data_IF_674944029670
#
_entry.id   IF_674944029670
#
_cell.length_a   1.000
_cell.length_b   1.000
_cell.length_c   1.000
_cell.angle_alpha   90.00
_cell.angle_beta   90.00
_cell.angle_gamma   90.00
#
_symmetry.space_group_name_H-M   'P 1'
#
loop_
_entity.id
_entity.type
_entity.pdbx_description
1 polymer ?
#
# COMPACT_ATOMS: atom_id res chain seq x y z
N UNK A 1 -12.35 48.47 -14.34
CA UNK A 1 -11.55 47.25 -13.95
C UNK A 1 -11.82 46.88 -12.28
N UNK A 2 -12.37 45.38 -11.99
CA UNK A 2 -12.80 44.77 -10.98
C UNK A 2 -11.57 44.48 -10.24
N UNK A 3 -11.64 44.74 -9.20
CA UNK A 3 -10.76 43.94 -8.16
C UNK A 3 -10.79 42.47 -8.07
N UNK A 4 -8.99 42.37 -7.79
CA UNK A 4 -8.80 40.35 -7.72
C UNK A 4 -10.09 40.09 -6.35
N UNK A 5 -10.51 39.13 -6.66
CA UNK A 5 -11.55 37.88 -5.86
C UNK A 5 -11.32 37.78 -5.06
N UNK A 6 -9.73 37.59 -4.37
CA UNK A 6 -9.18 37.71 -2.93
C UNK A 6 -8.83 38.99 -2.01
N UNK A 7 -9.78 40.13 -2.43
CA UNK A 7 -10.28 40.82 -1.63
C UNK A 7 -11.26 40.77 -0.70
N UNK A 8 -12.46 40.26 -1.74
CA UNK A 8 -13.56 39.88 -0.99
C UNK A 8 -13.63 39.44 0.35
N UNK A 9 -13.18 37.90 0.07
CA UNK A 9 -12.82 37.38 1.23
C UNK A 9 -11.87 37.52 2.63
N UNK A 10 -11.15 38.62 2.79
CA UNK A 10 -10.38 39.09 3.70
C UNK A 10 -11.55 39.90 4.67
N UNK A 11 -12.35 40.92 3.60
CA UNK A 11 -13.61 41.84 4.35
C UNK A 11 -14.62 40.81 5.01
N UNK A 12 -14.90 39.47 4.80
CA UNK A 12 -15.92 39.08 5.01
C UNK A 12 -15.39 38.17 6.49
N UNK A 13 -14.51 38.46 6.92
CA UNK A 13 -13.91 37.65 8.05
C UNK A 13 -13.52 38.36 8.76
N UNK A 14 -13.17 39.88 8.52
CA UNK A 14 -13.03 41.26 9.87
C UNK A 14 -14.53 40.98 10.60
N UNK A 15 -15.53 40.83 9.53
CA UNK A 15 -17.43 41.63 10.09
C UNK A 15 -17.59 40.36 11.07
N UNK A 16 -17.46 39.07 10.72
CA UNK A 16 -17.48 37.96 11.87
C UNK A 16 -17.07 38.27 12.87
N UNK A 17 -15.65 38.35 13.08
CA UNK A 17 -14.84 39.17 14.36
C UNK A 17 -15.63 40.04 15.48
N UNK A 18 -16.02 41.24 14.58
CA UNK A 18 -16.41 42.08 15.80
C UNK A 18 -18.08 42.11 15.93
N UNK A 19 -19.03 40.48 16.03
CA UNK A 19 -20.08 40.69 16.36
C UNK A 19 -20.33 40.02 17.36
N UNK A 20 -19.33 39.07 17.79
CA UNK A 20 -19.10 38.19 18.56
C UNK A 20 -18.11 38.58 20.48
N UNK A 21 -17.95 39.90 19.91
CA UNK A 21 -17.70 40.94 21.45
C UNK A 21 -18.71 41.34 22.20
N UNK A 22 -19.51 41.86 21.55
CA UNK A 22 -20.66 42.59 22.14
C UNK A 22 -21.48 42.02 22.81
N UNK A 23 -21.42 40.56 22.99
CA UNK A 23 -22.75 39.88 23.78
C UNK A 23 -22.16 39.46 25.50
N UNK A 24 -20.88 39.75 26.40
CA UNK A 24 -20.42 39.82 27.41
C UNK A 24 -20.05 40.49 28.30
N UNK A 25 -20.87 41.77 28.37
CA UNK A 25 -20.95 43.06 29.47
C UNK A 25 -22.42 42.98 29.31
N UNK A 26 -22.71 42.63 30.75
CA UNK A 26 -24.11 42.98 31.83
C UNK A 26 -24.62 42.30 32.88
N UNK A 27 -24.37 42.06 34.11
CA UNK A 27 -25.31 41.54 35.07
C UNK A 27 -24.33 41.66 36.08
N UNK A 28 -24.25 43.21 36.67
CA UNK A 28 -23.47 43.32 37.80
C UNK A 28 -25.00 44.45 38.62
N UNK A 29 -25.47 43.85 39.99
CA UNK A 29 -26.09 44.68 40.51
C UNK A 29 -27.28 44.20 41.48
N UNK A 30 -27.16 44.04 42.73
CA UNK A 30 -28.08 44.48 43.86
C UNK A 30 -27.28 43.56 45.08
N UNK A 31 -27.18 44.73 45.83
CA UNK A 31 -26.85 44.02 47.33
C UNK A 31 -27.82 43.70 48.30
N UNK A 32 -28.17 42.74 49.00
CA UNK A 32 -29.61 42.47 49.88
C UNK A 32 -28.66 41.91 51.34
N UNK A 33 -28.01 42.61 51.92
CA UNK A 33 -28.09 42.47 53.70
C UNK A 33 -29.19 41.71 54.52
N UNK A 34 -28.84 40.35 54.54
CA UNK A 34 -29.85 39.19 55.53
C UNK A 34 -29.21 39.23 56.86
N UNK A 35 -29.84 39.32 57.77
CA UNK A 35 -29.36 39.34 59.37
C UNK A 35 -28.59 38.17 59.62
N UNK A 36 -27.43 38.22 61.00
CA UNK A 36 -26.70 37.18 61.14
C UNK A 36 -27.42 36.39 62.24
N UNK A 37 -27.81 35.26 61.97
CA UNK A 37 -27.88 34.36 62.74
C UNK A 37 -27.31 33.53 64.16
N UNK A 38 -27.40 33.39 65.47
CA UNK A 38 -26.27 33.33 66.34
C UNK A 38 -26.17 31.91 66.56
N UNK A 39 -25.18 31.14 66.41
CA UNK A 39 -24.99 29.44 66.46
C UNK A 39 -25.45 29.08 67.42
N UNK A 40 -26.31 27.62 67.19
CA UNK A 40 -26.31 26.95 67.96
C UNK A 40 -25.19 25.93 68.36
N UNK A 41 -24.66 25.36 69.52
CA UNK A 41 -24.20 24.48 69.88
C UNK A 41 -24.30 23.13 69.09
N UNK A 42 -23.25 22.89 68.15
CA UNK A 42 -23.40 21.60 67.29
C UNK A 42 -22.58 20.74 68.10
N UNK A 43 -23.37 19.43 68.21
CA UNK A 43 -23.01 18.21 68.91
C UNK A 43 -21.69 17.82 67.97
N UNK A 44 -20.43 17.42 68.55
CA UNK A 44 -19.73 16.64 67.75
C UNK A 44 -19.86 15.75 67.54
N UNK A 45 -19.56 15.18 66.10
CA UNK A 45 -20.21 13.56 65.60
C UNK A 45 -18.89 12.92 65.92
N UNK A 46 -19.43 11.58 66.49
CA UNK A 46 -18.42 10.52 66.57
C UNK A 46 -17.48 9.79 65.32
N UNK A 47 -16.05 9.59 66.00
CA UNK A 47 -15.75 9.22 64.29
C UNK A 47 -16.44 8.15 63.83
N UNK A 48 -16.53 8.01 62.58
CA UNK A 48 -17.00 6.92 62.20
C UNK A 48 -15.89 5.99 61.27
N UNK A 49 -16.15 4.74 62.27
CA UNK A 49 -14.95 3.50 61.24
C UNK A 49 -14.69 3.79 60.36
N UNK A 50 -13.79 4.19 59.32
CA UNK A 50 -12.96 3.89 57.96
C UNK A 50 -13.15 2.46 57.88
N UNK A 51 -13.73 2.42 56.91
CA UNK A 51 -13.90 0.72 55.93
C UNK A 51 -12.33 0.17 55.80
N UNK A 52 -11.96 -0.57 56.02
CA UNK A 52 -10.74 -1.14 55.68
C UNK A 52 -10.60 -1.90 53.79
N UNK A 53 -9.63 -1.10 53.30
CA UNK A 53 -9.67 -1.26 52.15
C UNK A 53 -10.12 -2.79 51.90
N UNK A 54 -10.37 -3.24 50.42
CA UNK A 54 -10.86 -4.59 50.04
C UNK A 54 -8.74 -5.09 49.01
N UNK A 55 -8.62 -6.52 49.88
CA UNK A 55 -7.50 -6.53 49.21
C UNK A 55 -7.29 -6.48 47.77
N UNK A 56 -6.27 -5.86 47.40
CA UNK A 56 -5.48 -5.68 45.49
C UNK A 56 -5.83 -6.46 45.08
N UNK A 57 -6.97 -6.19 43.90
CA UNK A 57 -7.31 -7.53 42.76
C UNK A 57 -6.02 -8.16 42.26
N UNK A 58 -5.51 -9.19 42.07
CA UNK A 58 -4.67 -10.13 41.09
C UNK A 58 -4.58 -9.29 40.00
N UNK A 59 -3.54 -8.35 39.76
CA UNK A 59 -3.22 -7.97 38.33
C UNK A 59 -3.17 -9.10 37.39
N UNK A 60 -3.47 -9.22 36.33
CA UNK A 60 -3.32 -10.33 35.33
C UNK A 60 -2.34 -9.86 34.99
N UNK A 61 -1.08 -11.67 35.10
CA UNK A 61 0.62 -11.77 35.13
C UNK A 61 0.39 -11.64 32.97
N UNK A 62 0.76 -10.38 32.83
CA UNK A 62 0.72 -10.75 30.93
C UNK A 62 1.18 -11.71 30.64
N UNK A 63 -0.12 -12.49 29.63
CA UNK A 63 0.58 -13.93 28.97
C UNK A 63 1.39 -13.85 27.85
N UNK A 64 2.52 -14.49 28.15
CA UNK A 64 4.02 -14.43 27.45
C UNK A 64 3.45 -14.28 25.62
N UNK A 65 3.96 -13.28 25.24
CA UNK A 65 3.59 -13.02 23.45
C UNK A 65 4.27 -14.50 23.08
N UNK A 66 3.76 -14.63 22.34
CA UNK A 66 4.68 -15.99 21.36
C UNK A 66 5.95 -15.59 20.96
N UNK A 67 6.88 -16.19 21.31
CA UNK A 67 8.09 -15.89 20.31
C UNK A 67 7.88 -16.56 18.85
N UNK A 68 8.03 -15.21 17.97
CA UNK A 68 7.23 -15.88 16.73
C UNK A 68 8.45 -17.01 16.49
N UNK A 69 7.88 -18.32 15.52
CA UNK A 69 8.84 -19.22 15.43
C UNK A 69 9.89 -18.68 14.10
N UNK A 70 10.74 -19.41 13.61
CA UNK A 70 12.04 -18.70 12.66
C UNK A 70 11.01 -19.62 11.56
N UNK A 71 11.24 -18.38 10.66
CA UNK A 71 10.71 -19.62 9.36
C UNK A 71 11.91 -20.10 8.68
N UNK A 72 11.54 -20.83 8.50
CA UNK A 72 12.98 -22.50 7.61
C UNK A 72 13.15 -21.81 6.77
N UNK A 73 14.85 -21.81 6.66
CA UNK A 73 15.88 -20.99 6.06
C UNK A 73 15.48 -20.97 4.24
N UNK A 74 14.50 -22.29 3.80
CA UNK A 74 14.22 -22.27 2.57
C UNK A 74 12.34 -21.77 1.81
N UNK A 75 12.17 -21.58 2.67
CA UNK A 75 10.73 -20.74 3.12
C UNK A 75 10.59 -19.39 2.58
N UNK A 76 10.07 -18.91 1.16
CA UNK A 76 10.10 -17.66 0.55
C UNK A 76 9.22 -17.00 1.45
N UNK A 77 9.92 -16.14 2.05
CA UNK A 77 9.21 -14.93 2.88
C UNK A 77 8.23 -14.27 2.47
N UNK A 78 8.32 -13.47 1.70
CA UNK A 78 7.11 -13.18 0.42
C UNK A 78 5.70 -13.91 -0.10
N UNK A 79 5.92 -14.68 -0.03
CA UNK A 79 5.11 -16.10 -0.54
C UNK A 79 4.57 -17.95 0.43
N UNK A 80 5.42 -17.57 1.26
CA UNK A 80 5.49 -18.95 2.27
C UNK A 80 6.02 -19.83 1.58
N UNK A 81 5.82 -19.89 0.01
CA UNK A 81 6.47 -21.30 -0.42
C UNK A 81 7.85 -21.58 -0.32
N UNK A 82 7.99 -23.09 -0.18
CA UNK A 82 9.13 -23.58 0.23
C UNK A 82 9.77 -23.73 -1.50
N UNK A 83 11.00 -23.36 -1.21
CA UNK A 83 12.15 -23.46 -2.74
C UNK A 83 12.81 -25.01 -2.33
N UNK A 84 13.26 -25.32 -3.39
CA UNK A 84 14.02 -26.48 -3.71
C UNK A 84 15.74 -25.94 -3.24
N UNK A 85 16.14 -24.99 -3.89
CA UNK A 85 17.53 -23.79 -4.07
C UNK A 85 17.23 -22.53 -2.91
N UNK A 86 17.88 -23.22 -1.59
CA UNK A 86 17.60 -22.09 -1.10
C UNK A 86 18.36 -20.53 -1.56
N UNK A 87 19.15 -20.58 -2.22
CA UNK A 87 19.81 -19.63 -2.98
C UNK A 87 19.44 -18.89 -3.47
N UNK A 88 17.99 -19.40 -4.13
CA UNK A 88 17.22 -18.67 -4.59
C UNK A 88 16.29 -17.35 -3.68
N UNK A 89 16.94 -17.25 -2.57
CA UNK A 89 16.07 -16.60 -1.40
C UNK A 89 17.43 -15.21 -1.01
N UNK A 90 18.36 -15.85 -1.17
CA UNK A 90 19.16 -14.89 -0.90
C UNK A 90 19.72 -14.20 -1.77
N UNK A 91 19.35 -13.60 -3.07
CA UNK A 91 19.18 -12.99 -3.81
C UNK A 91 18.70 -11.42 -3.75
N UNK A 92 19.33 -10.68 -4.35
CA UNK A 92 18.43 -9.05 -4.48
C UNK A 92 16.80 -9.26 -4.94
N UNK A 93 15.76 -8.90 -4.62
CA UNK A 93 14.65 -8.66 -4.38
C UNK A 93 14.64 -7.64 -6.29
N UNK A 94 13.53 -8.56 -7.36
CA UNK A 94 13.19 -7.22 -7.98
C UNK A 94 12.39 -6.84 -8.63
N UNK A 95 11.96 -5.28 -8.55
CA UNK A 95 10.95 -4.95 -9.12
C UNK A 95 10.57 -4.64 -10.06
N UNK A 96 9.46 -4.80 -11.08
CA UNK A 96 10.03 -4.26 -12.22
C UNK A 96 8.36 -3.73 -12.52
N UNK A 97 8.27 -2.39 -13.42
CA UNK A 97 7.20 -1.46 -13.40
C UNK A 97 6.83 -2.14 -14.62
N UNK A 98 5.36 -2.28 -14.45
CA UNK A 98 4.75 -2.77 -15.58
C UNK A 98 3.53 -1.84 -15.80
N UNK A 99 3.16 -1.97 -17.34
CA UNK A 99 2.16 -1.36 -17.66
C UNK A 99 0.53 -1.89 -17.69
N UNK A 100 -0.67 -1.49 -17.34
CA UNK A 100 -1.76 -2.08 -17.50
C UNK A 100 -3.12 -1.44 -18.24
N UNK A 101 -2.12 -0.03 -18.90
CA UNK A 101 -3.44 0.38 -19.55
C UNK A 101 -2.61 0.78 -20.81
N UNK A 102 -3.20 1.10 -21.98
CA UNK A 102 -4.20 0.85 -22.84
C UNK A 102 -4.21 -0.37 -22.42
N UNK A 103 -5.67 -1.04 -22.72
CA UNK A 103 -5.59 -2.55 -22.86
C UNK A 103 -5.39 -2.80 -24.08
N UNK A 104 -5.57 -2.47 -25.40
CA UNK A 104 -5.08 -3.09 -27.04
C UNK A 104 -3.99 -3.09 -27.07
N UNK A 105 -2.94 -2.56 -26.10
CA UNK A 105 -1.84 -2.44 -26.84
C UNK A 105 -1.32 -3.16 -25.70
N UNK A 106 -1.29 -3.36 -24.55
CA UNK A 106 -0.06 -4.23 -23.43
C UNK A 106 -0.83 -5.60 -22.73
N UNK A 107 -2.31 -5.80 -23.04
CA UNK A 107 -2.74 -7.20 -22.73
C UNK A 107 -2.24 -8.17 -24.05
N UNK A 108 -2.09 -9.37 -24.02
CA UNK A 108 -1.71 -9.61 -22.13
C UNK A 108 -0.32 -9.11 -22.23
N UNK A 109 0.13 -9.03 -20.45
CA UNK A 109 1.48 -8.69 -20.30
C UNK A 109 2.34 -9.95 -20.25
N UNK A 110 3.57 -9.92 -19.89
CA UNK A 110 4.70 -11.67 -19.92
C UNK A 110 5.46 -11.03 -18.62
N UNK A 111 4.98 -12.63 -18.02
CA UNK A 111 5.98 -12.85 -16.76
C UNK A 111 4.80 -12.36 -15.05
N UNK A 112 4.28 -12.13 -15.02
CA UNK A 112 2.79 -11.75 -14.17
C UNK A 112 2.60 -12.96 -13.36
N UNK A 113 2.44 -14.46 -14.01
CA UNK A 113 2.31 -15.59 -13.22
C UNK A 113 3.71 -15.81 -12.31
N UNK A 114 4.64 -15.54 -12.97
CA UNK A 114 6.13 -15.78 -12.15
C UNK A 114 6.16 -14.81 -10.81
N UNK A 115 5.24 -13.68 -10.84
CA UNK A 115 5.69 -12.62 -9.67
C UNK A 115 5.52 -13.02 -8.30
N UNK A 116 6.41 -13.22 -6.95
CA UNK A 116 6.36 -13.25 -5.70
C UNK A 116 4.92 -12.36 -5.24
N UNK A 117 4.81 -11.40 -5.43
CA UNK A 117 4.00 -9.93 -5.27
C UNK A 117 3.12 -9.17 -6.47
N UNK A 118 2.78 -8.78 -6.12
CA UNK A 118 2.10 -7.22 -7.51
C UNK A 118 1.22 -6.40 -7.23
N UNK A 119 1.92 -5.71 -6.95
CA UNK A 119 0.92 -4.25 -6.57
C UNK A 119 0.14 -3.19 -7.59
N UNK A 120 -1.09 -3.49 -7.58
CA UNK A 120 -1.78 -2.56 -8.60
C UNK A 120 -2.14 -0.96 -8.43
N UNK A 121 -1.99 -0.53 -8.85
CA UNK A 121 -2.33 0.98 -8.34
C UNK A 121 -2.97 2.16 -9.33
N UNK A 122 -3.54 3.17 -9.11
CA UNK A 122 -3.49 4.04 -10.47
C UNK A 122 -2.49 4.57 -10.94
N UNK A 123 -2.71 4.85 -11.66
CA UNK A 123 -1.93 6.00 -13.08
C UNK A 123 -2.00 7.02 -12.64
N UNK A 124 -1.32 8.23 -13.25
CA UNK A 124 -1.73 9.65 -12.89
C UNK A 124 -3.08 10.56 -13.61
N UNK A 125 -4.02 11.35 -12.82
CA UNK A 125 -4.83 11.62 -13.35
C UNK A 125 -6.08 11.28 -13.47
N UNK A 126 -6.33 9.64 -12.62
CA UNK A 126 -7.33 9.33 -12.30
C UNK A 126 -7.98 8.68 -13.69
N UNK A 127 -7.47 9.09 -14.71
CA UNK A 127 -8.67 8.68 -15.94
C UNK A 127 -7.49 7.55 -16.82
N UNK A 128 -6.61 7.28 -16.71
CA UNK A 128 -5.87 6.29 -17.65
C UNK A 128 -5.68 5.04 -16.52
N UNK A 129 -6.72 4.08 -16.44
CA UNK A 129 -6.44 3.24 -15.61
C UNK A 129 -5.44 3.01 -14.66
N UNK A 130 -4.39 1.56 -14.38
CA UNK A 130 -3.43 1.13 -13.29
C UNK A 130 -2.09 0.48 -13.98
N UNK A 131 -1.27 0.89 -13.05
CA UNK A 131 0.19 0.08 -13.20
C UNK A 131 -0.05 -0.83 -12.06
N UNK A 132 1.26 -1.78 -12.37
CA UNK A 132 1.41 -2.41 -11.83
C UNK A 132 2.92 -2.34 -11.27
N UNK A 133 3.71 -3.07 -10.05
CA UNK A 133 4.94 -3.11 -9.91
C UNK A 133 4.96 -4.40 -9.53
N UNK A 134 5.56 -5.26 -10.02
CA UNK A 134 5.79 -6.56 -9.57
C UNK A 134 7.14 -6.92 -9.14
N UNK A 135 7.37 -7.96 -8.21
CA UNK A 135 8.49 -8.18 -7.12
C UNK A 135 8.89 -9.62 -7.74
N UNK A 136 9.55 -9.96 -7.69
CA UNK A 136 10.61 -10.88 -8.14
C UNK A 136 11.42 -11.56 -7.09
N UNK A 137 11.43 -12.58 -6.14
CA UNK A 137 12.44 -12.95 -5.67
C UNK A 137 13.07 -14.50 -5.77
N UNK A 138 11.70 -15.33 -5.87
CA UNK A 138 12.41 -16.86 -6.18
C UNK A 138 12.09 -17.70 -7.29
N UNK A 139 11.32 -16.50 -8.44
CA UNK A 139 11.44 -16.89 -9.56
C UNK A 139 11.71 -15.95 -10.86
N UNK A 140 12.55 -16.45 -12.14
CA UNK A 140 12.75 -15.59 -12.99
C UNK A 140 12.20 -15.87 -14.36
N UNK A 141 11.16 -14.98 -14.85
CA UNK A 141 11.03 -15.40 -15.95
C UNK A 141 11.55 -15.09 -17.13
N UNK A 142 11.85 -15.28 -18.09
CA UNK A 142 12.44 -15.05 -19.34
C UNK A 142 11.80 -13.59 -19.84
N UNK A 143 10.72 -13.11 -19.42
CA UNK A 143 10.32 -11.65 -20.18
C UNK A 143 9.07 -11.45 -19.11
N UNK A 144 9.05 -9.89 -18.62
CA UNK A 144 8.15 -9.62 -18.18
C UNK A 144 8.30 -7.67 -18.71
N UNK A 145 6.79 -7.91 -18.64
CA UNK A 145 6.89 -6.38 -19.02
C UNK A 145 4.99 -6.18 -20.17
N UNK A 146 5.02 -5.29 -20.97
CA UNK A 146 5.95 -4.31 -21.15
C UNK A 146 6.06 -3.28 -20.19
N UNK A 147 7.29 -3.17 -19.53
CA UNK A 147 8.25 -1.97 -18.59
C UNK A 147 7.74 -0.82 -19.01
N UNK A 148 7.55 0.00 -18.06
CA UNK A 148 6.66 1.72 -18.16
C UNK A 148 7.38 2.37 -17.17
N UNK A 149 7.17 3.40 -16.80
CA UNK A 149 7.99 4.82 -16.02
C UNK A 149 7.28 4.24 -14.72
N UNK A 150 7.89 4.16 -13.62
CA UNK A 150 8.08 4.27 -12.70
C UNK A 150 7.45 5.77 -11.84
N UNK A 151 6.46 5.43 -10.56
CA UNK A 151 5.90 6.58 -10.04
C UNK A 151 6.43 6.58 -8.34
N UNK A 152 6.19 7.49 -7.56
CA UNK A 152 6.41 7.65 -6.43
C UNK A 152 6.12 6.71 -5.16
N UNK A 153 5.26 5.83 -5.84
CA UNK A 153 4.30 4.82 -5.01
C UNK A 153 5.73 3.43 -5.21
N UNK A 154 6.93 4.07 -6.16
CA UNK A 154 7.69 2.52 -6.21
C UNK A 154 9.10 3.00 -5.38
N UNK A 155 9.02 4.34 -4.87
CA UNK A 155 9.60 4.63 -4.11
C UNK A 155 9.89 3.60 -2.43
N UNK A 156 8.85 4.22 -2.49
CA UNK A 156 8.07 3.37 -0.92
C UNK A 156 8.36 1.29 -1.43
N UNK A 157 8.05 0.85 -2.18
CA UNK A 157 8.03 -0.58 -2.80
C UNK A 157 9.13 -0.99 -2.72
N UNK A 158 10.29 -0.04 -3.00
CA UNK A 158 11.75 -0.18 -3.19
C UNK A 158 12.18 -0.18 -2.13
N UNK A 159 11.53 0.36 -1.25
CA UNK A 159 12.65 0.73 0.38
C UNK A 159 11.79 -0.72 1.09
N UNK A 160 10.37 -0.82 1.13
CA UNK A 160 9.77 -1.72 1.72
C UNK A 160 10.36 -3.30 1.35
N UNK A 161 10.47 -3.62 -0.17
CA UNK A 161 10.83 -4.97 -0.30
C UNK A 161 12.52 -5.06 -0.11
N UNK A 162 13.57 -3.64 -0.39
CA UNK A 162 15.09 -3.61 0.04
C UNK A 162 15.32 -4.25 -1.50
N UNK A 163 14.91 -4.13 -2.72
CA UNK A 163 14.93 -4.23 -3.71
C UNK A 163 15.74 -3.32 -4.83
N UNK A 164 15.24 -4.09 -5.88
CA UNK A 164 16.21 -3.08 -7.43
C UNK A 164 14.98 -2.51 -8.36
N UNK A 165 14.08 -1.29 -8.44
CA UNK A 165 13.55 -1.20 -9.05
C UNK A 165 14.02 -1.13 -10.91
N UNK A 166 13.31 -1.94 -11.56
CA UNK A 166 14.12 -1.79 -13.02
C UNK A 166 12.54 -0.52 -13.51
N UNK A 167 12.65 -0.01 -14.01
CA UNK A 167 11.73 1.14 -15.10
C UNK A 167 12.08 1.87 -16.14
N UNK A 168 11.16 1.79 -17.00
CA UNK A 168 11.23 2.44 -18.04
C UNK A 168 11.75 4.34 -17.91
N UNK A 169 11.37 4.46 -17.33
CA UNK A 169 11.73 5.88 -17.08
C UNK A 169 10.53 6.91 -15.74
N UNK A 170 10.87 7.60 -15.63
CA UNK A 170 10.17 9.29 -14.75
C UNK A 170 9.79 10.12 -15.56
N UNK A 171 9.10 11.00 -14.77
CA UNK A 171 8.73 12.10 -15.17
C UNK A 171 10.17 13.59 -14.54
N UNK A 172 10.15 14.43 -15.37
CA UNK A 172 11.74 15.11 -14.73
C UNK A 172 11.59 15.28 -13.25
N UNK A 173 10.48 15.80 -12.22
CA UNK A 173 10.51 15.75 -10.82
C UNK A 173 10.24 14.55 -10.30
N UNK A 174 9.67 13.36 -10.60
CA UNK A 174 9.96 12.42 -9.99
C UNK A 174 11.37 11.47 -10.41
N UNK A 175 12.01 11.95 -11.52
CA UNK A 175 13.28 11.48 -11.64
C UNK A 175 14.28 12.15 -10.48
N UNK A 176 13.43 13.32 -10.22
CA UNK A 176 15.01 14.68 -9.21
C UNK A 176 14.71 13.77 -8.17
N UNK A 177 13.22 13.43 -7.50
CA UNK A 177 13.27 12.98 -6.20
C UNK A 177 14.19 11.64 -6.25
N UNK A 178 13.99 10.88 -7.32
CA UNK A 178 14.73 9.56 -7.24
C UNK A 178 16.26 9.86 -7.10
N UNK A 179 16.84 10.18 -7.30
CA UNK A 179 17.87 10.84 -7.63
C UNK A 179 18.53 11.43 -6.41
N UNK A 180 17.86 12.07 -5.65
CA UNK A 180 17.86 12.97 -4.37
C UNK A 180 17.39 11.71 -2.89
N UNK A 181 17.00 10.49 -3.46
CA UNK A 181 16.54 9.70 -2.14
C UNK A 181 17.89 8.55 -1.78
N UNK A 182 17.82 7.53 -0.94
CA UNK A 182 18.43 6.69 -0.75
C UNK A 182 18.31 5.91 -1.38
N UNK A 183 17.21 5.47 -2.47
CA UNK A 183 17.72 4.63 -2.98
C UNK A 183 18.89 4.72 -4.14
N UNK A 184 19.38 5.77 -4.65
CA UNK A 184 19.92 6.15 -5.69
C UNK A 184 21.41 5.95 -5.31
N UNK A 185 22.22 5.54 -6.16
CA UNK A 185 22.25 4.88 -7.17
C UNK A 185 21.71 3.64 -7.44
N UNK A 186 22.08 2.83 -6.40
CA UNK A 186 22.31 1.38 -6.00
C UNK A 186 20.73 0.40 -6.43
N UNK A 187 20.18 1.20 -6.20
CA UNK A 187 18.50 0.69 -6.16
C UNK A 187 17.28 0.71 -7.27
N UNK A 188 18.37 1.66 -8.08
CA UNK A 188 17.22 2.07 -9.21
C UNK A 188 17.49 1.97 -11.11
N UNK A 189 17.17 1.57 -11.45
CA UNK A 189 17.47 1.02 -13.05
C UNK A 189 17.05 1.87 -14.21
N UNK A 190 16.76 2.96 -14.46
CA UNK A 190 15.74 3.43 -15.46
C UNK A 190 16.60 4.15 -16.84
N UNK A 191 15.73 4.41 -18.13
CA UNK A 191 16.52 5.41 -19.06
C UNK A 191 16.70 6.66 -18.67
N UNK A 192 15.39 7.29 -17.37
CA UNK A 192 15.71 8.44 -17.12
C UNK A 192 17.04 8.85 -16.48
N UNK A 193 17.62 7.61 -15.58
CA UNK A 193 18.84 7.81 -15.11
C UNK A 193 19.89 6.92 -16.21
N UNK A 194 20.40 7.52 -17.05
CA UNK A 194 21.20 7.10 -18.28
C UNK A 194 22.30 6.49 -17.75
N UNK A 195 23.19 7.25 -16.52
CA UNK A 195 23.93 6.23 -15.95
C UNK A 195 23.70 5.22 -14.89
N UNK A 196 22.50 4.82 -14.76
CA UNK A 196 22.66 3.80 -14.68
C UNK A 196 21.88 2.41 -15.47
N UNK A 197 22.49 2.38 -16.51
CA UNK A 197 22.27 1.94 -17.58
C UNK A 197 23.55 0.80 -18.31
N UNK A 198 24.58 0.54 -17.26
CA UNK A 198 25.88 -0.35 -18.13
C UNK A 198 25.67 -1.56 -16.95
N UNK A 199 25.70 -2.37 -17.28
CA UNK A 199 24.67 -3.23 -18.38
C UNK A 199 23.26 -2.70 -18.68
N UNK A 200 23.02 -2.72 -19.72
CA UNK A 200 21.53 -2.59 -19.61
C UNK A 200 20.03 -3.09 -19.57
N UNK A 201 19.75 -3.66 -18.53
CA UNK A 201 18.95 -5.02 -18.52
C UNK A 201 18.10 -4.87 -19.57
N UNK A 202 17.11 -3.81 -20.13
CA UNK A 202 16.21 -3.51 -20.86
C UNK A 202 16.47 -4.08 -22.41
N UNK A 203 15.24 -4.38 -23.26
CA UNK A 203 15.93 -4.30 -24.47
C UNK A 203 13.43 -4.28 -25.24
N UNK A 204 13.85 -4.28 -26.39
CA UNK A 204 12.72 -4.09 -27.21
C UNK A 204 12.19 -5.50 -27.67
N UNK A 205 11.20 -5.54 -27.84
CA UNK A 205 10.41 -6.66 -28.19
C UNK A 205 9.23 -6.29 -29.43
N UNK A 206 9.50 -6.19 -30.89
CA UNK A 206 8.66 -5.94 -31.91
C UNK A 206 8.01 -6.60 -32.40
N UNK A 207 7.73 -8.02 -31.64
CA UNK A 207 6.62 -9.11 -32.48
C UNK A 207 5.60 -8.95 -32.52
N UNK A 208 4.73 -7.49 -31.83
CA UNK A 208 3.98 -6.99 -31.83
C UNK A 208 3.41 -5.35 -32.15
N UNK A 209 2.45 -5.50 -33.21
CA UNK A 209 1.94 -4.17 -34.19
C UNK A 209 1.85 -3.14 -32.72
N UNK A 210 2.26 -2.52 -32.11
CA UNK A 210 1.61 -2.15 -31.17
C UNK A 210 2.60 -0.94 -31.02
N UNK A 211 2.87 1.09 -30.55
CA UNK A 211 3.08 1.98 -30.41
C UNK A 211 4.53 2.17 -29.29
N UNK A 212 5.56 2.27 -29.33
CA UNK A 212 7.25 1.88 -29.75
C UNK A 212 6.68 2.09 -27.56
N UNK A 213 6.23 2.58 -27.09
CA UNK A 213 5.89 2.96 -26.18
C UNK A 213 5.97 1.92 -25.43
N UNK A 214 5.05 0.73 -25.66
CA UNK A 214 5.04 -0.53 -25.25
C UNK A 214 5.52 -1.77 -25.66
N UNK A 215 6.48 -1.70 -26.04
CA UNK A 215 7.92 -2.63 -26.81
C UNK A 215 9.01 -2.87 -25.58
N UNK A 216 8.92 -2.33 -24.33
CA UNK A 216 10.07 -2.35 -23.55
C UNK A 216 9.91 -3.16 -22.48
N UNK A 217 11.07 -4.22 -22.47
CA UNK A 217 10.47 -5.37 -21.55
C UNK A 217 12.01 -5.57 -20.82
N UNK A 218 12.15 -6.62 -19.52
CA UNK A 218 13.09 -6.87 -19.12
C UNK A 218 12.91 -8.21 -18.46
N UNK A 219 13.70 -8.93 -17.52
CA UNK A 219 13.54 -9.86 -16.94
C UNK A 219 14.48 -9.39 -15.14
N UNK A 220 13.81 -10.68 -14.24
CA UNK A 220 14.72 -10.26 -13.29
C UNK A 220 16.08 -10.84 -13.33
N UNK A 221 16.38 -11.77 -13.93
CA UNK A 221 17.97 -12.34 -14.26
C UNK A 221 19.20 -11.03 -14.78
N UNK A 222 18.48 -10.06 -15.68
CA UNK A 222 18.63 -8.89 -16.32
C UNK A 222 19.38 -8.01 -15.19
N UNK A 223 18.21 -8.13 -14.55
CA UNK A 223 18.27 -6.65 -13.51
C UNK A 223 19.40 -7.46 -12.25
N UNK A 224 19.42 -8.53 -12.10
CA UNK A 224 20.21 -9.01 -10.87
C UNK A 224 21.36 -9.31 -11.97
N UNK A 225 22.27 -9.37 -12.78
CA UNK A 225 22.85 -9.09 -13.51
C UNK A 225 23.62 -7.70 -13.59
N UNK A 226 22.66 -6.88 -13.95
CA UNK A 226 23.08 -5.15 -13.70
C UNK A 226 23.21 -5.09 -11.91
N UNK A 227 22.92 -6.00 -10.42
CA UNK A 227 22.92 -5.44 -9.67
C UNK A 227 24.75 -6.05 -9.01
N UNK A 228 24.48 -7.17 -9.94
CA UNK A 228 25.85 -7.37 -9.80
C UNK A 228 27.17 -6.95 -9.91
N UNK A 229 27.34 -6.50 -11.11
CA UNK A 229 27.69 -5.76 -11.87
C UNK A 229 28.20 -4.04 -11.27
N UNK A 230 27.15 -3.53 -10.57
CA UNK A 230 27.09 -3.22 -8.99
C UNK A 230 27.61 -3.14 -7.60
N UNK A 231 27.90 -3.98 -7.63
CA UNK A 231 28.90 -5.00 -6.52
C UNK A 231 27.33 -5.13 -5.57
N UNK A 232 26.28 -5.17 -5.79
CA UNK A 232 24.99 -4.87 -4.92
C UNK A 232 24.87 -7.05 -5.14
N UNK A 233 25.48 -7.13 -3.90
CA UNK A 233 25.35 -9.05 -4.02
C UNK A 233 24.45 -9.27 -2.33
N UNK A 234 23.41 -10.20 -3.44
CA UNK A 234 22.65 -10.89 -2.40
C UNK A 234 21.75 -9.79 -1.72
N UNK A 235 20.42 -10.61 -1.14
CA UNK A 235 19.46 -10.08 -0.30
C UNK A 235 20.16 -8.88 0.72
N UNK A 236 19.38 -7.80 1.12
CA UNK A 236 19.07 -7.25 2.48
C UNK A 236 18.44 -7.99 3.29
N UNK A 237 18.72 -8.17 4.43
CA UNK A 237 17.86 -8.73 5.57
C UNK A 237 16.49 -8.38 5.87
N UNK A 238 15.67 -8.84 6.69
CA UNK A 238 14.59 -8.08 6.94
C UNK A 238 13.60 -8.18 5.79
N UNK A 239 13.19 -9.11 4.87
CA UNK A 239 11.99 -8.98 4.22
C UNK A 239 11.26 -10.12 5.01
N UNK A 240 10.97 -10.93 6.22
CA UNK A 240 10.02 -11.15 7.23
C UNK A 240 9.47 -10.12 7.61
N UNK A 241 7.78 -10.77 7.89
CA UNK A 241 6.85 -9.94 8.36
C UNK A 241 5.22 -10.32 8.30
N UNK A 242 5.83 -10.80 6.98
CA UNK A 242 3.96 -11.73 6.62
C UNK A 242 4.28 -13.21 7.22
N UNK A 243 3.05 -13.48 7.63
CA UNK A 243 2.57 -14.93 8.15
C UNK A 243 1.93 -16.25 6.97
N UNK A 244 2.04 -16.76 6.86
CA UNK A 244 1.73 -18.21 5.75
C UNK A 244 0.77 -18.97 6.45
N UNK A 245 -0.29 -19.31 6.17
CA UNK A 245 -1.04 -20.66 6.38
C UNK A 245 -1.51 -21.31 5.59
N UNK A 246 -1.64 -22.60 5.04
CA UNK A 246 -2.77 -23.09 4.16
C UNK A 246 -3.86 -23.62 5.21
N UNK A 247 -4.10 -23.41 6.22
CA UNK A 247 -5.21 -23.72 6.83
C UNK A 247 -5.94 -22.81 6.73
N UNK A 248 -7.42 -23.20 5.95
CA UNK A 248 -8.53 -22.21 5.57
C UNK A 248 -8.87 -20.81 7.06
N UNK A 249 -9.02 -19.51 6.55
CA UNK A 249 -9.94 -19.08 7.58
C UNK A 249 -10.83 -19.74 8.57
N UNK A 250 -10.85 -19.75 9.78
CA UNK A 250 -11.81 -19.88 10.63
C UNK A 250 -13.56 -18.99 10.76
N UNK A 251 -12.90 -17.33 10.15
CA UNK A 251 -13.45 -16.61 10.08
C UNK A 251 -13.62 -15.63 8.99
N UNK A 252 -14.66 -14.69 8.64
CA UNK A 252 -14.17 -13.91 7.46
C UNK A 252 -15.94 -13.99 6.69
N UNK A 253 -16.06 -12.88 5.86
CA UNK A 253 -17.55 -13.49 4.93
C UNK A 253 -17.22 -13.69 4.07
N UNK A 254 -17.85 -14.48 2.77
CA UNK A 254 -18.20 -15.13 1.66
C UNK A 254 -17.48 -14.23 1.02
N UNK A 255 -16.36 -14.24 0.12
CA UNK A 255 -15.79 -13.37 -0.44
C UNK A 255 -15.86 -14.47 -2.11
N UNK A 256 -16.54 -14.58 -2.99
CA UNK A 256 -16.39 -15.06 -4.53
C UNK A 256 -15.49 -14.46 -5.21
N UNK A 257 -16.60 -13.14 -5.26
CA UNK A 257 -15.58 -12.65 -6.37
C UNK A 257 -15.76 -11.37 -5.70
N UNK A 258 -14.51 -10.54 -5.79
CA UNK A 258 -14.36 -9.23 -6.05
C UNK A 258 -14.40 -8.25 -6.96
N UNK A 259 -15.08 -7.01 -7.10
CA UNK A 259 -14.95 -6.15 -8.14
C UNK A 259 -13.66 -4.92 -7.81
N UNK A 260 -13.43 -3.97 -8.64
CA UNK A 260 -12.47 -2.66 -8.73
C UNK A 260 -12.96 -2.12 -9.51
N UNK A 261 -13.37 -1.18 -9.39
CA UNK A 261 -13.86 0.16 -10.59
C UNK A 261 -12.62 0.85 -11.01
N UNK A 262 -11.26 0.81 -11.64
CA UNK A 262 -10.66 2.08 -12.09
C UNK A 262 -10.95 2.44 -13.18
N UNK A 263 -11.97 3.54 -12.46
CA UNK A 263 -12.45 4.53 -13.93
C UNK A 263 -12.92 3.46 -15.18
N UNK A 264 -11.38 3.51 -16.14
CA UNK A 264 -11.47 2.91 -17.66
C UNK A 264 -10.99 1.67 -17.54
N UNK A 265 -10.48 0.76 -16.12
CA UNK A 265 -10.91 -0.69 -16.16
C UNK A 265 -11.18 -0.96 -15.02
N UNK A 266 -12.27 -2.24 -15.54
CA UNK A 266 -12.72 -3.46 -14.32
C UNK A 266 -11.74 -4.13 -14.24
N UNK A 267 -11.59 -4.09 -12.91
CA UNK A 267 -10.74 -5.52 -12.26
C UNK A 267 -11.34 -6.13 -11.28
N UNK A 268 -11.33 -8.09 -11.64
CA UNK A 268 -12.42 -8.46 -10.69
C UNK A 268 -11.38 -9.51 -11.25
N UNK A 269 -11.82 -10.37 -9.67
CA UNK A 269 -11.02 -11.44 -9.38
C UNK A 269 -12.47 -12.54 -8.86
N UNK A 270 -11.92 -13.77 -9.35
CA UNK A 270 -13.38 -14.75 -9.11
C UNK A 270 -12.84 -16.03 -8.47
N UNK A 271 -12.98 -16.59 -7.28
CA UNK A 271 -12.61 -17.51 -6.32
C UNK A 271 -13.31 -18.52 -7.20
N UNK A 272 -11.85 -19.66 -7.68
CA UNK A 272 -11.88 -21.00 -8.40
C UNK A 272 -11.64 -22.11 -6.86
N UNK A 273 -12.88 -22.56 -6.70
CA UNK A 273 -12.83 -23.62 -5.53
C UNK A 273 -11.66 -24.73 -5.82
N UNK A 274 -11.83 -25.31 -7.62
CA UNK A 274 -11.01 -26.32 -7.82
C UNK A 274 -9.22 -26.17 -7.59
N UNK A 275 -8.94 -25.03 -7.80
CA UNK A 275 -7.67 -24.28 -7.63
C UNK A 275 -7.15 -24.08 -6.58
N UNK A 276 -8.90 -23.51 -5.42
CA UNK A 276 -8.33 -22.61 -4.48
C UNK A 276 -7.69 -21.17 -4.54
N UNK A 277 -7.61 -20.61 -5.87
CA UNK A 277 -7.30 -19.65 -6.02
C UNK A 277 -8.03 -18.41 -6.75
N UNK A 278 -7.81 -17.38 -6.67
CA UNK A 278 -8.42 -16.49 -7.04
C UNK A 278 -8.08 -15.94 -9.16
N UNK A 279 -9.06 -15.93 -9.43
CA UNK A 279 -8.67 -15.88 -11.54
C UNK A 279 -9.03 -14.27 -11.17
N UNK A 280 -8.01 -13.91 -12.42
CA UNK A 280 -8.35 -12.52 -12.57
C UNK A 280 -9.02 -12.40 -14.06
N UNK A 281 -10.09 -11.10 -13.68
CA UNK A 281 -10.58 -11.05 -15.05
C UNK A 281 -10.30 -9.24 -15.00
N UNK A 282 -10.66 -8.85 -16.27
CA UNK A 282 -9.93 -7.60 -16.89
C UNK A 282 -11.06 -6.93 -17.80
N UNK A 283 -11.71 -6.22 -17.67
CA UNK A 283 -13.12 -5.49 -18.42
C UNK A 283 -14.07 -6.66 -18.87
N UNK A 284 -14.09 -7.67 -17.81
CA UNK A 284 -14.85 -8.84 -17.82
C UNK A 284 -14.14 -10.09 -18.54
N UNK A 285 -12.98 -9.82 -19.62
CA UNK A 285 -12.53 -10.65 -20.13
C UNK A 285 -11.24 -11.59 -19.59
N UNK A 286 -10.87 -12.95 -19.06
CA UNK A 286 -10.23 -13.12 -19.00
C UNK A 286 -8.92 -12.63 -19.23
N UNK A 287 -8.09 -12.24 -17.94
CA UNK A 287 -6.13 -11.85 -17.81
C UNK A 287 -5.66 -13.00 -18.26
N UNK A 288 -5.30 -13.36 -19.07
CA UNK A 288 -4.38 -13.82 -19.46
C UNK A 288 -2.55 -13.25 -19.31
N UNK A 289 -1.39 -14.61 -18.79
CA UNK A 289 -0.08 -14.05 -18.99
C UNK A 289 0.76 -14.73 -20.66
N UNK A 290 1.19 -13.39 -21.10
CA UNK A 290 1.87 -13.76 -22.45
C UNK A 290 2.74 -15.25 -22.44
N UNK A 291 3.54 -14.93 -21.19
CA UNK A 291 4.73 -16.35 -21.56
C UNK A 291 4.40 -17.35 -21.01
N UNK A 292 3.34 -17.45 -20.01
CA UNK A 292 2.72 -19.03 -20.40
C UNK A 292 1.12 -19.86 -20.98
N UNK A 293 0.77 -18.42 -21.46
CA UNK A 293 -0.73 -18.57 -21.83
C UNK A 293 -1.89 -18.56 -21.03
N UNK A 294 -1.60 -19.02 -19.61
CA UNK A 294 -2.67 -19.14 -18.59
C UNK A 294 -3.20 -17.88 -18.19
N UNK A 295 -4.48 -18.16 -17.33
CA UNK A 295 -5.20 -16.74 -16.70
C UNK A 295 -4.51 -16.14 -15.79
N UNK A 296 -4.44 -14.94 -15.31
CA UNK A 296 -3.87 -14.36 -14.18
C UNK A 296 -4.17 -15.35 -12.83
N UNK A 297 -4.02 -15.45 -11.90
CA UNK A 297 -4.11 -15.98 -10.25
C UNK A 297 -3.48 -15.65 -9.45
N UNK A 298 -4.19 -15.87 -8.28
CA UNK A 298 -3.70 -14.76 -6.86
C UNK A 298 -3.84 -16.38 -5.66
N UNK A 299 -2.73 -16.62 -4.97
CA UNK A 299 -3.20 -17.51 -3.37
C UNK A 299 -4.24 -16.62 -2.69
N UNK A 300 -3.62 -15.06 -2.41
CA UNK A 300 -4.13 -14.08 -2.00
C UNK A 300 -4.42 -12.91 -2.85
N UNK A 301 -5.67 -11.77 -2.68
CA UNK A 301 -5.85 -10.71 -2.85
C UNK A 301 -6.07 -9.89 -1.77
N UNK A 302 -5.02 -8.86 -1.52
CA UNK A 302 -5.40 -7.79 -0.38
C UNK A 302 -5.84 -6.55 -1.14
N UNK A 303 -6.24 -5.82 -0.67
CA UNK A 303 -7.25 -4.89 -0.87
C UNK A 303 -6.64 -3.71 -0.04
N UNK A 304 -5.63 -3.01 -0.64
CA UNK A 304 -5.09 -2.12 0.79
C UNK A 304 -5.66 -0.36 0.43
N UNK A 305 -6.35 -0.19 1.76
CA UNK A 305 -6.50 1.24 1.45
C UNK A 305 -6.05 2.29 1.92
N UNK A 306 -5.35 3.29 0.98
CA UNK A 306 -4.07 4.07 1.71
C UNK A 306 -4.34 5.28 1.03
N UNK A 307 -4.13 6.33 1.96
CA UNK A 307 -4.56 8.14 1.87
C UNK A 307 -3.39 8.46 0.93
N UNK A 308 -3.58 9.47 0.06
CA UNK A 308 -3.08 9.61 -1.12
C UNK A 308 -3.59 11.21 -1.18
N UNK A 309 -2.48 11.60 -2.20
CA UNK A 309 -2.73 13.04 -2.72
C UNK A 309 -1.91 13.66 -3.82
N UNK A 310 -2.17 14.81 -4.26
CA UNK A 310 -1.33 15.28 -5.62
C UNK A 310 -0.83 15.86 -4.94
N UNK A 311 0.59 15.77 -5.76
CA UNK A 311 1.76 16.83 -5.72
C UNK A 311 1.80 17.65 -6.36
N UNK A 312 2.72 18.83 -5.91
CA UNK A 312 2.81 19.91 -7.04
C UNK A 312 3.54 19.48 -8.61
N UNK A 313 4.17 18.42 -8.39
CA UNK A 313 4.83 17.43 -10.02
C UNK A 313 4.50 16.70 -10.58
N UNK A 314 4.63 18.09 -12.04
CA UNK A 314 3.61 17.67 -13.46
C UNK A 314 4.16 16.19 -13.97
N UNK A 315 3.51 14.95 -14.22
CA UNK A 315 3.88 13.89 -14.44
C UNK A 315 3.69 13.52 -16.10
N UNK A 316 2.71 14.66 -16.49
CA UNK A 316 3.01 14.47 -17.67
C UNK A 316 2.22 15.56 -18.21
N UNK A 317 3.26 16.51 -18.93
CA UNK A 317 3.36 17.97 -19.47
C UNK A 317 2.37 18.30 -20.17
N UNK A 318 2.30 17.23 -21.21
CA UNK A 318 0.71 17.86 -22.34
C UNK A 318 -0.25 18.34 -21.24
N UNK A 319 -0.80 17.15 -20.89
CA UNK A 319 -2.07 17.42 -20.19
C UNK A 319 -2.28 18.05 -18.81
N UNK A 320 -0.79 18.53 -17.90
CA UNK A 320 -0.16 18.98 -16.67
C UNK A 320 -1.11 18.06 -15.46
N UNK A 321 -1.32 16.79 -16.09
CA UNK A 321 -1.43 15.59 -14.68
C UNK A 321 -0.42 15.91 -13.82
N UNK A 322 -0.66 15.92 -12.40
CA UNK A 322 0.64 15.87 -11.14
C UNK A 322 0.41 14.07 -10.56
N UNK A 323 1.81 14.31 -10.00
CA UNK A 323 2.12 13.10 -9.96
C UNK A 323 1.59 12.25 -8.43
N UNK A 324 1.11 11.72 -7.89
CA UNK A 324 -0.15 10.87 -7.01
C UNK A 324 1.14 10.36 -6.03
N UNK A 325 0.96 10.86 -4.61
CA UNK A 325 1.88 10.47 -3.23
C UNK A 325 0.88 9.59 -2.66
N UNK A 326 1.75 7.85 -2.36
CA UNK A 326 0.50 6.97 -1.46
C UNK A 326 1.45 6.93 -0.57
N UNK A 327 0.24 7.18 1.00
CA UNK A 327 1.04 7.08 2.19
C UNK A 327 1.50 5.67 2.70
N UNK A 328 2.31 4.90 2.22
CA UNK A 328 2.40 3.59 2.73
C UNK A 328 3.11 3.73 3.71
N UNK A 329 2.89 4.28 4.76
CA UNK A 329 3.24 4.57 5.87
C UNK A 329 2.44 4.78 7.10
N UNK A 330 2.63 4.45 8.06
CA UNK A 330 1.56 4.71 9.76
C UNK A 330 1.34 6.02 9.80
N UNK A 331 2.28 7.00 9.91
CA UNK A 331 1.82 8.21 10.62
C UNK A 331 1.19 9.06 9.78
N UNK A 332 0.70 9.42 8.29
CA UNK A 332 0.25 9.55 7.53
C UNK A 332 -1.10 9.02 6.70
N UNK A 333 -1.53 7.75 7.81
CA UNK A 333 -2.74 7.05 7.60
C UNK A 333 -3.50 6.25 7.93
N UNK A 334 -4.31 6.93 8.69
CA UNK A 334 -5.04 6.72 9.87
C UNK A 334 -5.86 5.61 10.05
N UNK A 335 -6.37 5.45 8.79
CA UNK A 335 -7.62 4.39 8.17
C UNK A 335 -6.56 3.32 7.26
N UNK A 336 -5.56 3.08 8.16
CA UNK A 336 -5.06 1.67 7.08
C UNK A 336 -5.48 0.69 7.07
N UNK A 337 -6.82 0.30 6.92
CA UNK A 337 -7.88 -0.86 6.31
C UNK A 337 -7.48 -1.77 5.38
N UNK A 338 -7.06 -3.16 5.38
CA UNK A 338 -6.84 -3.80 4.47
C UNK A 338 -8.39 -4.87 4.43
N UNK A 339 -8.45 -5.53 3.51
CA UNK A 339 -9.21 -6.61 3.12
C UNK A 339 -8.83 -7.58 2.11
N UNK A 340 -8.11 -8.84 3.22
CA UNK A 340 -7.68 -9.68 2.56
C UNK A 340 -8.75 -10.97 2.27
N UNK A 341 -8.57 -11.23 0.70
CA UNK A 341 -9.67 -12.51 0.23
C UNK A 341 -8.42 -13.62 0.39
N UNK A 342 -8.83 -14.81 0.37
CA UNK A 342 -8.32 -16.05 0.57
C UNK A 342 -8.95 -17.03 1.19
N UNK A 343 -9.40 -17.93 0.18
CA UNK A 343 -9.75 -19.64 -0.03
C UNK A 343 -11.35 -19.41 0.12
N UNK A 344 -12.09 -18.24 -0.78
CA UNK A 344 -13.30 -17.91 -0.96
C UNK A 344 -13.45 -17.28 0.07
N UNK A 345 -13.24 -16.67 1.29
CA UNK A 345 -13.33 -15.41 2.22
C UNK A 345 -12.40 -14.45 2.42
N UNK A 346 -13.11 -13.06 3.08
CA UNK A 346 -12.69 -11.93 3.21
C UNK A 346 -12.60 -11.79 4.68
N UNK A 347 -11.10 -11.44 4.90
CA UNK A 347 -11.14 -10.80 6.16
C UNK A 347 -10.70 -9.50 6.47
N UNK A 348 -11.24 -8.61 7.14
CA UNK A 348 -11.30 -7.11 7.63
C UNK A 348 -9.77 -7.68 8.31
N UNK A 349 -8.56 -6.56 7.99
CA UNK A 349 -7.58 -6.31 8.88
C UNK A 349 -6.87 -4.84 9.08
N UNK A 350 -6.04 -4.88 8.98
CA UNK A 350 -4.60 -3.06 9.15
C UNK A 350 -3.76 -3.53 8.84
N UNK A 351 -3.26 -3.06 7.49
CA UNK A 351 -1.88 -2.78 7.53
C UNK A 351 -1.19 -1.97 7.92
N UNK A 352 -0.03 -2.30 8.42
CA UNK A 352 1.34 -1.89 9.05
C UNK A 352 2.65 -1.31 8.31
N UNK A 353 3.04 -0.26 8.65
CA UNK A 353 4.58 -0.31 8.33
C UNK A 353 5.27 1.28 9.02
N UNK A 354 5.91 0.92 9.68
CA UNK A 354 6.08 2.34 10.82
C UNK A 354 7.48 2.92 10.42
N UNK A 355 8.41 2.21 9.76
CA UNK A 355 9.99 2.64 9.34
C UNK A 355 10.07 2.49 7.67
N UNK A 356 10.61 3.49 7.19
CA UNK A 356 11.10 3.17 5.84
C UNK A 356 11.20 2.38 5.19
N UNK A 357 11.98 1.11 5.90
CA UNK A 357 12.67 0.21 5.41
C UNK A 357 12.01 -1.07 6.11
N UNK A 358 10.97 -0.86 6.84
CA UNK A 358 10.15 -1.60 7.31
C UNK A 358 9.12 -2.74 6.35
N UNK A 359 9.21 -3.57 6.77
CA UNK A 359 8.12 -4.86 5.31
C UNK A 359 6.49 -4.00 5.68
N UNK A 360 5.60 -4.44 5.01
CA UNK A 360 4.30 -4.24 5.17
C UNK A 360 3.65 -5.56 5.63
N UNK A 361 2.88 -5.19 7.07
CA UNK A 361 2.19 -6.37 7.74
C UNK A 361 1.13 -6.30 7.90
N UNK A 362 -0.08 -7.34 7.85
CA UNK A 362 -1.21 -7.60 7.87
C UNK A 362 -1.72 -8.18 9.63
N UNK A 363 -2.39 -7.02 10.18
CA UNK A 363 -3.06 -7.37 11.26
C UNK A 363 -4.62 -7.43 11.78
N UNK A 364 -5.38 -7.96 12.37
CA UNK A 364 -6.27 -7.96 12.95
C UNK A 364 -6.57 -6.51 13.96
N UNK A 365 -7.32 -6.36 14.72
CA UNK A 365 -7.46 -5.04 15.21
C UNK A 365 -6.75 -5.10 16.74
N UNK A 366 -6.79 -6.15 17.14
CA UNK A 366 -6.11 -6.09 18.22
C UNK A 366 -4.50 -6.59 18.35
N UNK A 367 -3.77 -6.57 17.00
CA UNK A 367 -2.36 -6.60 16.30
C UNK A 367 -2.24 -8.16 16.33
N UNK A 368 -2.66 -8.94 16.03
CA UNK A 368 -2.55 -10.34 16.14
C UNK A 368 -1.97 -10.48 14.48
N UNK A 369 -1.04 -11.18 13.71
CA UNK A 369 -0.81 -11.73 12.48
C UNK A 369 -1.91 -12.02 11.68
N UNK A 370 -2.77 -11.48 10.57
CA UNK A 370 -3.54 -12.37 9.69
C UNK A 370 -2.77 -13.04 8.73
N UNK A 371 -3.03 -14.56 8.66
CA UNK A 371 -2.05 -15.55 8.18
C UNK A 371 -2.46 -15.39 6.46
N UNK A 372 -1.73 -15.16 5.01
CA UNK A 372 -2.23 -14.73 4.30
C UNK A 372 -1.99 -16.75 3.85
N UNK A 373 -2.35 -16.95 2.61
CA UNK A 373 -2.57 -18.07 1.86
C UNK A 373 -1.08 -18.57 1.35
N UNK A 374 -0.34 -19.22 1.50
CA UNK A 374 0.92 -19.99 0.97
C UNK A 374 0.74 -19.92 -0.83
N UNK A 375 1.20 -18.67 -1.38
CA UNK A 375 1.78 -18.63 -2.27
C UNK A 375 1.51 -17.19 -2.78
N UNK A 376 1.54 -16.37 -4.16
CA UNK A 376 1.39 -14.96 -4.35
C UNK A 376 0.57 -14.55 -4.17
N UNK A 377 0.72 -13.01 -3.85
CA UNK A 377 -0.15 -12.06 -3.81
C UNK A 377 -0.62 -11.42 -4.59
N UNK A 378 -1.54 -10.62 -5.03
CA UNK A 378 -1.87 -9.51 -5.71
C UNK A 378 -2.20 -8.24 -4.41
N UNK A 379 -1.82 -7.04 -4.56
CA UNK A 379 -2.30 -5.94 -3.65
C UNK A 379 -2.88 -4.99 -4.12
N UNK A 380 -3.87 -4.56 -4.70
CA UNK A 380 -4.93 -3.82 -4.71
C UNK A 380 -4.95 -2.49 -3.90
N UNK A 381 -4.01 -1.34 -4.48
CA UNK A 381 -3.93 -0.14 -3.31
C UNK A 381 -4.84 0.92 -4.16
N UNK A 382 -6.13 0.86 -2.91
CA UNK A 382 -7.02 1.70 -3.42
C UNK A 382 -7.07 3.14 -2.38
N UNK A 383 -7.50 4.17 -2.75
CA UNK A 383 -7.60 5.47 -1.92
C UNK A 383 -8.61 5.34 -0.92
N UNK A 384 -8.01 5.51 0.27
CA UNK A 384 -9.40 6.31 1.80
C UNK A 384 -10.56 6.67 0.78
N UNK A 385 -11.41 6.53 1.56
CA UNK A 385 -12.60 7.37 1.23
C UNK A 385 -12.75 8.54 0.64
N UNK A 386 -13.18 9.45 0.03
CA UNK A 386 -12.94 11.03 -0.51
C UNK A 386 -13.67 11.34 -2.09
N UNK A 387 -12.80 11.89 -2.03
CA UNK A 387 -12.62 13.13 -3.77
C UNK A 387 -12.46 11.86 -4.74
N UNK A 388 -11.60 10.79 -4.47
CA UNK A 388 -11.24 9.88 -5.09
C UNK A 388 -11.65 8.67 -4.82
N UNK A 389 -12.71 8.22 -4.88
CA UNK A 389 -13.08 6.83 -4.10
C UNK A 389 -13.52 5.72 -5.10
N UNK A 390 -12.59 4.84 -4.87
CA UNK A 390 -13.00 3.48 -6.02
C UNK A 390 -14.13 2.66 -5.48
N UNK A 391 -15.16 2.55 -6.22
CA UNK A 391 -15.48 1.40 -5.81
C UNK A 391 -15.17 -0.35 -5.78
N UNK A 392 -15.35 -0.57 -4.54
CA UNK A 392 -14.97 -1.92 -3.98
C UNK A 392 -16.04 -2.70 -3.80
N UNK A 393 -16.64 -3.75 -4.39
CA UNK A 393 -17.95 -4.55 -4.16
C UNK A 393 -17.20 -6.26 -3.90
N UNK A 394 -17.48 -6.41 -3.17
CA UNK A 394 -17.14 -8.03 -2.24
C UNK A 394 -18.70 -8.88 -2.65
N UNK A 395 -18.42 -9.62 -3.32
CA UNK A 395 -19.96 -10.65 -3.39
C UNK A 395 -20.10 -11.84 -3.02
N UNK A 396 -20.32 -12.81 -2.15
CA UNK A 396 -20.55 -14.16 -1.44
C UNK A 396 -20.19 -15.36 -2.86
#
# INVERSE_FOLDING_TARGET
MKPPRALQFFLSIITLLAAMTALLGGLAGCGGTAPVATPTPTRTPRPASTPTPPPPTPTPTPTPVPTPTPIPENVNPLTGEVVADKALLDRVPVLIKITNYPPQYVWPQAGINSADLIFEHYNEGFRYGTRWTGIYLSKDPQRVGPVRSGRLIDMELTAIYKGILACWGFSDGVRDLMRDSDLYPDRIVSYSLPETLSPDPFYRDFSRDVPLEHTGYTDPGRVRAWAEAHGIKGRQQGLEGMVFSNDPPTEGMPARRLRISWHQLETEWVYDPASGRYLRFSNRLPHTDALDGKQLSAANVVVLYVSQWLTNIVEEPHSGLLSIQWALWNLDNPYRRAIILRDGVAIEGIWNREKRWDMLTLTDPVGNPIPLKVGNTFFEVVPTAGEWEIPVVIEP
#
